data_IF_922565063356
#
_entry.id   IF_922565063356
#
_cell.length_a   1.000
_cell.length_b   1.000
_cell.length_c   1.000
_cell.angle_alpha   90.00
_cell.angle_beta   90.00
_cell.angle_gamma   90.00
#
_symmetry.space_group_name_H-M   'P 1'
#
loop_
_entity.id
_entity.type
_entity.pdbx_description
1 polymer ?
#
# COMPACT_ATOMS: atom_id res chain seq x y z
N UNK A 1 14.81 19.50 -0.62
CA UNK A 1 13.25 18.95 -0.69
C UNK A 1 12.83 17.25 -1.15
N UNK A 2 12.52 16.72 -0.51
CA UNK A 2 12.18 15.61 -1.27
C UNK A 2 10.60 15.20 -1.34
N UNK A 3 10.38 14.14 -2.16
CA UNK A 3 9.06 13.67 -2.30
C UNK A 3 8.43 12.28 -1.23
N UNK A 4 7.54 12.54 -0.79
CA UNK A 4 6.53 11.44 -0.33
C UNK A 4 5.55 11.08 -0.71
N UNK A 5 5.40 9.84 -0.37
CA UNK A 5 4.26 9.33 -1.27
C UNK A 5 3.46 8.60 -0.13
N UNK A 6 1.88 8.82 -0.14
CA UNK A 6 0.95 8.65 1.42
C UNK A 6 -0.11 7.79 0.10
N UNK A 7 0.02 6.57 0.50
CA UNK A 7 -1.28 5.78 -0.24
C UNK A 7 -2.10 4.78 0.49
N UNK A 8 -3.59 4.08 0.39
CA UNK A 8 -4.65 3.58 1.07
C UNK A 8 -4.71 2.44 0.20
N UNK A 9 -4.86 1.10 0.87
CA UNK A 9 -5.36 0.15 0.43
C UNK A 9 -4.19 -0.36 -0.63
N UNK A 10 -4.75 -0.57 -2.12
CA UNK A 10 -3.46 -0.84 -3.15
C UNK A 10 -2.69 0.35 -3.29
N UNK A 11 -2.96 1.57 -3.62
CA UNK A 11 -2.58 2.63 -3.83
C UNK A 11 -1.71 2.86 -2.37
N UNK A 12 -1.49 2.02 -1.58
CA UNK A 12 -0.24 2.18 -0.79
C UNK A 12 0.71 1.05 -1.07
N UNK A 13 0.01 -0.32 -1.48
CA UNK A 13 1.05 -0.85 -2.63
C UNK A 13 1.76 -0.50 -3.40
N UNK A 14 1.09 -0.15 -4.23
CA UNK A 14 1.93 0.87 -5.31
C UNK A 14 2.38 1.94 -5.18
N UNK A 15 2.39 3.07 -3.78
CA UNK A 15 2.95 4.04 -3.81
C UNK A 15 4.50 3.11 -3.36
N UNK A 16 4.63 2.19 -2.57
CA UNK A 16 6.05 1.83 -1.83
C UNK A 16 6.57 1.45 -3.20
N UNK A 17 5.82 0.01 -4.16
CA UNK A 17 6.73 0.15 -5.06
C UNK A 17 7.38 1.36 -5.85
N UNK A 18 6.70 2.52 -6.56
CA UNK A 18 7.00 3.17 -7.15
C UNK A 18 8.14 4.08 -6.19
N UNK A 19 8.05 4.27 -4.55
CA UNK A 19 8.57 4.58 -3.68
C UNK A 19 10.33 4.13 -3.46
N UNK A 20 10.04 2.61 -3.69
CA UNK A 20 11.98 2.08 -3.86
C UNK A 20 12.16 2.00 -5.26
N UNK A 21 11.65 2.14 -6.30
CA UNK A 21 11.75 2.70 -7.86
C UNK A 21 12.85 3.70 -8.15
N UNK A 22 11.74 5.16 -7.49
CA UNK A 22 11.89 6.44 -8.03
C UNK A 22 13.17 6.82 -6.50
N UNK A 23 14.78 7.54 -6.59
CA UNK A 23 15.47 7.93 -5.18
C UNK A 23 15.02 9.14 -4.92
N UNK A 24 13.64 10.19 -5.97
CA UNK A 24 13.38 11.26 -5.46
C UNK A 24 12.19 11.09 -4.43
N UNK A 25 12.23 9.76 -4.10
CA UNK A 25 11.41 9.40 -3.12
C UNK A 25 11.94 9.03 -1.81
N UNK A 26 11.72 10.25 -1.11
CA UNK A 26 11.94 10.15 0.04
C UNK A 26 11.87 8.93 1.33
N UNK A 27 10.48 8.95 1.02
CA UNK A 27 10.37 7.48 1.93
C UNK A 27 8.54 7.60 1.60
N UNK A 28 7.63 6.62 2.27
CA UNK A 28 6.19 6.57 2.33
C UNK A 28 5.68 6.12 3.35
N UNK A 29 4.15 6.63 3.50
CA UNK A 29 3.53 6.12 4.18
C UNK A 29 2.02 5.16 3.45
N UNK A 30 1.92 4.03 4.00
CA UNK A 30 0.83 3.23 3.61
C UNK A 30 -0.18 3.27 4.88
N UNK A 31 -1.49 2.99 4.39
CA UNK A 31 -2.91 2.91 4.60
C UNK A 31 -3.56 2.16 4.71
N UNK A 32 -3.91 0.72 5.42
CA UNK A 32 -4.22 -0.80 5.26
C UNK A 32 -3.73 -1.40 3.80
N UNK A 33 -2.40 -1.39 3.68
CA UNK A 33 -2.03 -1.92 2.21
C UNK A 33 -1.82 -3.13 2.33
N UNK A 34 -2.19 -3.46 1.04
CA UNK A 34 -2.04 -5.31 0.11
C UNK A 34 -0.34 -5.56 0.49
N UNK A 35 0.62 -6.99 1.40
CA UNK A 35 1.26 -7.03 0.84
C UNK A 35 1.49 -7.94 -0.43
N UNK A 36 0.86 -8.39 -1.00
CA UNK A 36 0.88 -8.70 -2.59
C UNK A 36 -0.77 -8.43 -3.64
N UNK A 37 -0.67 -9.76 -4.54
CA UNK A 37 -1.60 -9.62 -5.44
C UNK A 37 -1.84 -10.69 -5.78
N UNK A 38 -1.29 -11.53 -5.12
CA UNK A 38 -1.88 -13.38 -5.42
C UNK A 38 -3.09 -13.72 -5.53
N UNK A 39 -4.04 -13.12 -4.66
CA UNK A 39 -5.33 -13.94 -4.66
C UNK A 39 -6.06 -13.24 -5.81
N UNK A 40 -5.69 -12.13 -6.54
CA UNK A 40 -6.20 -11.10 -7.92
C UNK A 40 -5.36 -12.12 -8.94
N UNK A 41 -4.05 -12.08 -8.86
CA UNK A 41 -2.94 -13.20 -10.00
C UNK A 41 -3.35 -14.73 -9.88
N UNK A 42 -4.26 -15.37 -9.54
CA UNK A 42 -5.23 -16.90 -8.83
C UNK A 42 -6.04 -16.69 -9.84
N UNK A 43 -6.78 -15.72 -9.47
CA UNK A 43 -8.25 -15.53 -10.14
C UNK A 43 -8.66 -13.99 -10.94
N UNK A 44 -7.83 -13.97 -11.96
CA UNK A 44 -7.83 -12.59 -12.53
C UNK A 44 -9.29 -12.38 -13.31
N UNK A 45 -9.86 -13.41 -13.57
CA UNK A 45 -11.44 -13.28 -14.07
C UNK A 45 -12.31 -12.67 -13.35
N UNK A 46 -11.81 -13.11 -12.15
CA UNK A 46 -13.37 -12.90 -11.32
C UNK A 46 -12.98 -11.52 -10.41
N UNK A 47 -11.82 -11.38 -10.32
CA UNK A 47 -11.24 -9.81 -10.00
C UNK A 47 -11.39 -9.41 -11.18
N UNK A 48 -11.57 -9.21 -11.86
CA UNK A 48 -12.36 -8.60 -13.36
C UNK A 48 -13.47 -8.16 -13.40
N UNK A 49 -13.98 -8.97 -13.27
CA UNK A 49 -15.58 -9.12 -13.18
C UNK A 49 -16.29 -8.28 -12.18
N UNK A 50 -15.98 -8.76 -10.72
CA UNK A 50 -16.06 -7.52 -9.37
C UNK A 50 -16.06 -6.36 -9.91
N UNK A 51 -14.35 -6.19 -10.09
CA UNK A 51 -13.84 -4.94 -10.58
C UNK A 51 -14.63 -3.50 -11.42
N UNK A 52 -15.59 -4.61 -12.02
CA UNK A 52 -16.23 -4.18 -12.66
C UNK A 52 -17.83 -3.73 -12.38
N UNK A 53 -18.42 -5.10 -11.29
CA UNK A 53 -19.37 -4.77 -10.50
C UNK A 53 -19.50 -3.44 -10.06
N UNK A 54 -18.37 -3.61 -8.81
CA UNK A 54 -18.19 -2.37 -7.96
C UNK A 54 -17.81 -1.13 -8.89
N UNK A 55 -17.94 -1.10 -10.16
CA UNK A 55 -17.70 0.39 -10.97
C UNK A 55 -15.87 0.63 -10.60
N UNK A 56 -14.75 -0.02 -10.36
CA UNK A 56 -13.68 0.34 -10.05
C UNK A 56 -13.00 0.48 -11.95
N UNK A 57 -13.49 -0.88 -12.33
CA UNK A 57 -13.14 -0.98 -13.87
C UNK A 57 -14.71 -0.02 -14.60
N UNK A 58 -15.04 0.86 -15.25
CA UNK A 58 -15.97 1.43 -16.28
C UNK A 58 -15.46 1.26 -17.95
N UNK A 59 -14.27 1.16 -17.86
CA UNK A 59 -13.37 1.33 -19.28
C UNK A 59 -14.30 0.35 -20.17
N UNK A 60 -15.32 0.49 -20.94
CA UNK A 60 -15.37 -0.50 -22.19
C UNK A 60 -14.00 -1.25 -22.87
N UNK A 61 -13.89 -2.78 -22.99
CA UNK A 61 -13.10 -3.03 -23.46
C UNK A 61 -11.71 -3.07 -22.82
N UNK A 62 -11.60 -2.27 -21.47
CA UNK A 62 -10.60 -2.93 -20.61
C UNK A 62 -10.83 -4.03 -19.67
N UNK A 63 -9.28 -4.82 -19.83
CA UNK A 63 -8.34 -4.42 -20.06
C UNK A 63 -7.49 -5.25 -22.00
N UNK A 64 -6.95 -4.24 -22.22
CA UNK A 64 -7.00 -4.60 -23.81
C UNK A 64 -6.33 -5.87 -24.46
N UNK A 65 -5.53 -6.16 -22.82
CA UNK A 65 -4.95 -7.57 -23.46
C UNK A 65 -5.07 -8.07 -21.90
N UNK A 66 -5.60 -9.64 -21.52
CA UNK A 66 -6.57 -9.74 -20.45
C UNK A 66 -5.03 -10.37 -20.32
N UNK A 67 -4.11 -11.00 -20.42
CA UNK A 67 -3.11 -12.30 -20.08
C UNK A 67 -1.85 -11.12 -19.75
N UNK A 68 -1.74 -9.92 -20.49
CA UNK A 68 -0.70 -8.97 -19.97
C UNK A 68 -1.37 -8.39 -18.10
N UNK A 69 -2.31 -8.11 -18.88
CA UNK A 69 -2.82 -7.31 -17.14
C UNK A 69 -2.83 -8.09 -15.96
N UNK A 70 -3.14 -9.66 -16.47
CA UNK A 70 -3.30 -10.55 -15.38
C UNK A 70 -1.99 -10.80 -14.96
N UNK A 71 -0.92 -10.89 -16.02
CA UNK A 71 0.63 -10.77 -15.13
C UNK A 71 0.99 -9.66 -14.36
N UNK A 72 0.37 -8.40 -14.37
CA UNK A 72 0.88 -7.28 -13.68
C UNK A 72 0.80 -7.94 -12.07
N UNK A 73 -0.23 -8.42 -12.00
CA UNK A 73 -0.32 -8.82 -10.12
C UNK A 73 0.62 -9.42 -9.88
N UNK A 74 1.43 -10.41 -10.68
CA UNK A 74 3.02 -11.05 -9.97
C UNK A 74 3.67 -10.28 -10.07
N UNK A 75 3.95 -9.35 -11.37
CA UNK A 75 5.17 -8.45 -11.52
C UNK A 75 5.37 -7.46 -10.43
N UNK A 76 3.96 -6.58 -9.82
CA UNK A 76 4.32 -5.74 -8.57
C UNK A 76 4.14 -6.98 -7.74
N UNK A 77 5.29 -6.90 -6.36
CA UNK A 77 5.64 -7.17 -5.18
C UNK A 77 5.93 -6.33 -3.89
N UNK A 78 4.50 -5.83 -3.18
CA UNK A 78 5.01 -4.65 -2.42
C UNK A 78 5.80 -5.24 -1.34
N UNK A 79 6.05 -6.96 -0.70
CA UNK A 79 6.57 -7.13 0.30
C UNK A 79 8.33 -6.88 -0.15
N UNK A 80 8.82 -7.34 -1.13
CA UNK A 80 9.81 -7.18 -1.59
C UNK A 80 10.23 -5.40 -2.08
N UNK A 81 9.40 -4.88 -2.84
CA UNK A 81 9.79 -3.47 -2.66
C UNK A 81 9.85 -2.93 -1.14
N UNK A 82 9.50 -3.11 -0.54
CA UNK A 82 9.48 -2.20 1.00
C UNK A 82 10.49 -2.94 1.50
N UNK A 83 11.39 -4.06 1.16
CA UNK A 83 12.72 -4.53 1.31
C UNK A 83 13.75 -3.59 0.38
N UNK A 84 13.45 -3.32 -1.20
CA UNK A 84 14.29 -2.26 -1.35
C UNK A 84 13.87 -0.96 -0.94
N UNK A 85 12.99 -0.66 -0.87
CA UNK A 85 12.76 1.00 0.15
C UNK A 85 14.06 1.30 1.17
N UNK A 86 14.26 0.17 2.19
CA UNK A 86 15.16 0.21 2.99
C UNK A 86 16.46 1.04 2.48
N UNK A 87 16.82 1.93 3.20
CA UNK A 87 16.43 2.30 4.74
C UNK A 87 15.37 3.33 4.70
N UNK A 88 15.01 4.02 3.86
CA UNK A 88 14.47 5.27 3.35
C UNK A 88 13.36 5.20 4.27
N UNK A 89 12.57 6.12 4.84
CA UNK A 89 10.82 6.06 6.33
C UNK A 89 9.95 4.93 5.31
N UNK A 90 9.87 4.44 5.97
CA UNK A 90 8.62 3.56 6.14
C UNK A 90 7.58 3.42 7.25
N UNK A 91 6.43 4.02 6.85
CA UNK A 91 4.65 3.97 8.30
C UNK A 91 4.28 3.09 7.44
N UNK A 92 3.80 2.24 8.20
CA UNK A 92 3.15 0.71 7.63
C UNK A 92 1.58 1.51 8.77
N UNK A 93 0.50 1.45 8.70
CA UNK A 93 -0.64 1.72 9.22
C UNK A 93 -1.73 0.82 9.15
N UNK A 94 -2.20 -0.18 9.82
CA UNK A 94 -3.59 -1.13 9.61
C UNK A 94 -4.59 -0.91 10.78
N UNK A 95 -5.82 -1.18 10.33
CA UNK A 95 -6.94 -0.98 11.51
C UNK A 95 -6.98 -2.84 11.68
N UNK A 96 -7.08 -2.70 13.31
CA UNK A 96 -6.98 -4.41 13.98
C UNK A 96 -8.44 -4.79 13.39
N UNK A 97 -9.63 -3.84 12.63
CA UNK A 97 -10.69 -4.81 12.15
C UNK A 97 -11.09 -4.23 10.70
N UNK A 98 -9.67 -4.51 10.37
CA UNK A 98 -9.77 -4.34 8.67
C UNK A 98 -10.47 -6.12 8.40
N UNK A 99 -11.50 -5.75 8.03
CA UNK A 99 -12.66 -7.01 7.02
C UNK A 99 -12.05 -7.15 5.85
N UNK A 100 -11.16 -6.40 5.32
CA UNK A 100 -11.15 -6.27 3.99
C UNK A 100 -9.76 -6.36 3.74
N UNK A 101 -8.78 -6.28 4.44
CA UNK A 101 -7.17 -7.18 4.32
C UNK A 101 -7.03 -7.22 5.69
N UNK A 102 -5.78 -8.59 5.78
CA UNK A 102 -5.45 -8.85 7.35
C UNK A 102 -4.48 -8.56 7.48
N UNK A 103 -4.34 -7.87 9.02
CA UNK A 103 -3.18 -6.92 9.83
C UNK A 103 -2.19 -7.67 9.50
N UNK A 104 -1.69 -8.95 9.00
CA UNK A 104 -0.74 -9.74 8.27
C UNK A 104 0.26 -9.47 7.22
N UNK A 105 -0.93 -8.58 6.67
CA UNK A 105 0.01 -7.72 5.41
C UNK A 105 0.96 -6.92 6.17
N UNK A 106 0.47 -6.22 6.60
CA UNK A 106 0.77 -5.07 7.38
C UNK A 106 2.34 -5.02 8.15
N UNK A 107 2.02 -6.81 8.51
CA UNK A 107 3.50 -7.06 9.38
C UNK A 107 4.43 -7.55 8.32
N UNK A 108 3.91 -8.02 7.28
CA UNK A 108 5.07 -8.41 6.34
C UNK A 108 5.49 -7.35 5.45
N UNK A 109 5.00 -6.09 5.32
CA UNK A 109 5.50 -5.07 4.99
C UNK A 109 6.49 -4.39 5.64
N UNK A 110 5.99 -4.49 7.12
CA UNK A 110 7.26 -3.79 8.09
C UNK A 110 8.24 -4.77 8.42
N UNK A 111 8.25 -5.73 8.43
CA UNK A 111 9.24 -6.55 8.82
C UNK A 111 10.00 -6.88 7.34
N UNK A 112 9.83 -7.09 5.99
CA UNK A 112 10.50 -7.03 4.71
C UNK A 112 11.00 -5.48 5.07
N UNK A 113 10.96 -4.45 5.34
CA UNK A 113 11.75 -3.64 5.25
C UNK A 113 12.36 -3.36 6.71
N UNK A 114 11.93 -4.04 7.69
CA UNK A 114 13.39 -4.61 9.01
C UNK A 114 13.12 -3.17 9.65
N UNK A 115 12.70 -1.84 9.40
CA UNK A 115 12.64 -0.88 10.22
C UNK A 115 11.54 0.25 10.32
N UNK A 116 10.37 -0.53 9.23
CA UNK A 116 9.43 0.26 8.90
C UNK A 116 8.89 0.57 10.79
N UNK A 117 8.36 1.88 10.80
CA UNK A 117 7.40 2.15 11.57
C UNK A 117 5.90 1.56 11.77
N UNK A 118 5.60 0.37 12.24
CA UNK A 118 4.66 0.05 12.24
C UNK A 118 3.26 0.56 13.37
N UNK A 119 1.83 0.50 12.96
CA UNK A 119 0.77 1.07 14.05
C UNK A 119 -0.54 0.23 13.61
N UNK A 120 -0.90 -0.66 14.26
CA UNK A 120 -2.25 -0.86 14.32
C UNK A 120 -3.61 -0.31 15.29
N UNK A 121 -4.20 -0.51 14.75
CA UNK A 121 -5.33 0.99 15.42
C UNK A 121 -6.30 0.05 15.87
N UNK A 122 -6.18 -0.32 17.16
CA UNK A 122 -7.26 -1.20 17.45
C UNK A 122 -8.86 -0.72 17.20
N UNK A 123 -9.79 -1.14 17.29
CA UNK A 123 -11.05 -0.43 16.79
C UNK A 123 -11.46 0.23 15.34
N UNK A 124 -10.44 0.18 14.76
CA UNK A 124 -10.46 0.93 13.44
C UNK A 124 -10.45 0.11 12.43
N UNK A 125 -11.05 0.23 11.51
CA UNK A 125 -11.78 -0.63 10.02
C UNK A 125 -10.87 -0.39 9.30
N UNK A 126 -10.71 -1.02 7.86
CA UNK A 126 -10.38 -0.75 6.81
C UNK A 126 -10.03 1.10 6.33
N UNK A 127 -11.12 1.74 6.41
CA UNK A 127 -11.21 2.92 5.77
C UNK A 127 -9.95 4.01 6.67
N UNK A 128 -8.58 3.52 6.90
CA UNK A 128 -7.95 4.45 7.79
C UNK A 128 -8.10 5.78 7.30
N UNK A 129 -7.79 6.77 6.24
CA UNK A 129 -7.62 7.90 5.97
C UNK A 129 -9.37 9.13 6.63
N UNK A 130 -10.28 8.01 6.72
CA UNK A 130 -11.46 8.46 7.74
C UNK A 130 -10.94 8.27 9.13
N UNK A 131 -10.28 7.64 9.77
CA UNK A 131 -10.32 7.57 11.08
C UNK A 131 -9.51 8.78 11.75
N UNK A 132 -9.57 9.58 12.42
CA UNK A 132 -8.97 10.97 12.64
C UNK A 132 -7.62 10.15 14.01
N UNK A 133 -7.51 9.17 14.51
CA UNK A 133 -6.38 8.91 14.79
C UNK A 133 -5.28 8.67 14.07
N UNK A 134 -5.47 7.78 12.95
CA UNK A 134 -4.73 7.34 11.75
C UNK A 134 -4.21 8.66 11.33
N UNK A 135 -5.01 9.17 11.38
CA UNK A 135 -4.54 11.04 10.21
C UNK A 135 -3.67 11.49 11.37
N UNK A 136 -4.61 11.62 12.57
CA UNK A 136 -3.10 12.20 13.61
C UNK A 136 -1.78 11.64 13.28
N UNK A 137 -1.71 10.15 13.58
CA UNK A 137 -0.29 9.19 12.87
C UNK A 137 0.29 9.78 12.47
N UNK A 138 -0.23 10.05 10.72
CA UNK A 138 0.80 10.12 9.83
C UNK A 138 0.93 11.59 9.79
N UNK A 139 -0.11 12.57 9.89
CA UNK A 139 1.06 13.76 10.00
C UNK A 139 1.91 14.62 10.97
N UNK A 140 2.06 13.12 12.09
CA UNK A 140 2.72 13.33 13.39
C UNK A 140 4.20 12.81 12.46
N UNK A 141 4.30 11.77 11.98
CA UNK A 141 4.99 10.72 11.31
C UNK A 141 5.74 12.05 10.39
N UNK A 142 4.55 12.42 9.35
CA UNK A 142 5.59 13.80 8.29
C UNK A 142 6.52 14.27 8.86
N UNK A 143 5.34 15.04 10.02
CA UNK A 143 6.63 16.15 10.59
C UNK A 143 7.37 15.59 10.90
N UNK A 144 8.09 15.04 11.76
CA UNK A 144 9.19 14.09 11.88
C UNK A 144 10.09 13.93 10.78
N UNK A 145 9.50 14.06 9.78
CA UNK A 145 10.35 13.74 8.38
C UNK A 145 10.71 15.08 7.99
N UNK A 146 9.94 15.93 8.14
CA UNK A 146 10.72 16.98 7.33
C UNK A 146 11.77 17.59 8.39
N UNK A 147 11.84 17.50 9.84
CA UNK A 147 13.11 17.56 10.51
C UNK A 147 14.14 17.07 10.48
N UNK A 148 14.24 15.89 9.60
CA UNK A 148 15.34 15.70 9.64
C UNK A 148 16.07 15.35 8.29
N UNK A 149 15.37 15.91 7.47
CA UNK A 149 16.14 16.70 5.74
C UNK A 149 16.24 17.99 6.05
N UNK A 150 16.12 18.99 7.43
CA UNK A 150 17.10 19.60 7.23
C UNK A 150 18.52 19.58 8.04
#
# INVERSE_FOLDING_TARGET
>A
MGIWLVGTNTGGSIATCVAADDPRVRGAALLSPRADFDDWAAQPRRFLEHAREIGAIRTPGFPKSFDEWAREFRRFRPVHAAGRLAPRPLLVMHGEDDESVPTADARQLAEAHGSAELRLISGAGHRLRHDPRAVAVLLGWLDRQRLVGE
#
